data_IF_343818028026
#
_entry.id   IF_343818028026
#
_cell.length_a   1.000
_cell.length_b   1.000
_cell.length_c   1.000
_cell.angle_alpha   90.00
_cell.angle_beta   90.00
_cell.angle_gamma   90.00
#
_symmetry.space_group_name_H-M   'P 1'
#
loop_
_entity.id
_entity.type
_entity.pdbx_description
1 polymer ?
#
# COMPACT_ATOMS: atom_id res chain seq x y z
N UNK A 1 14.86 -6.91 -10.57
CA UNK A 1 13.74 -6.73 -9.52
C UNK A 1 14.56 -7.15 -8.47
N UNK A 2 13.76 -6.50 -7.18
CA UNK A 2 14.62 -6.61 -5.82
C UNK A 2 13.57 -7.57 -5.43
N UNK A 3 13.71 -9.02 -4.90
CA UNK A 3 12.60 -9.85 -4.24
C UNK A 3 13.25 -9.68 -2.93
N UNK A 4 12.12 -9.27 -2.04
CA UNK A 4 11.81 -9.35 -0.82
C UNK A 4 12.17 -10.68 -0.06
N UNK A 5 13.19 -10.90 0.71
CA UNK A 5 13.20 -11.89 1.99
C UNK A 5 12.07 -11.83 2.90
N UNK A 6 11.33 -12.83 3.54
CA UNK A 6 10.50 -12.95 4.83
C UNK A 6 10.62 -12.07 6.07
N UNK A 7 11.95 -12.15 5.82
CA UNK A 7 12.41 -11.07 7.31
C UNK A 7 12.91 -9.43 6.42
N UNK A 8 12.65 -8.84 5.47
CA UNK A 8 12.41 -7.97 5.12
C UNK A 8 10.49 -7.39 4.66
N UNK A 9 9.95 -8.47 4.39
CA UNK A 9 8.65 -8.59 4.80
C UNK A 9 7.98 -8.40 6.01
N UNK A 10 7.96 -9.43 6.85
CA UNK A 10 7.49 -9.17 7.93
C UNK A 10 8.70 -8.75 9.09
N UNK A 11 8.59 -7.35 9.67
CA UNK A 11 9.54 -7.05 10.49
C UNK A 11 10.12 -7.71 11.67
N UNK A 12 8.61 -8.30 11.97
CA UNK A 12 8.36 -8.86 13.56
C UNK A 12 9.23 -10.29 13.35
N UNK A 13 9.46 -10.75 12.20
CA UNK A 13 10.66 -12.27 12.19
C UNK A 13 11.92 -12.19 12.27
N UNK A 14 12.00 -10.55 12.28
CA UNK A 14 13.72 -10.27 12.92
C UNK A 14 13.95 -10.56 14.33
N UNK A 15 13.00 -10.63 15.39
CA UNK A 15 12.90 -10.82 16.38
C UNK A 15 12.52 -12.58 16.80
N UNK A 16 11.64 -12.92 16.00
CA UNK A 16 11.11 -14.47 16.39
C UNK A 16 11.64 -15.69 15.17
N UNK A 17 12.89 -16.05 15.37
CA UNK A 17 13.51 -16.91 14.29
C UNK A 17 13.04 -18.47 13.79
N UNK A 18 12.07 -18.57 14.42
CA UNK A 18 11.58 -19.92 14.35
C UNK A 18 10.43 -20.09 14.17
N UNK A 19 10.29 -19.41 12.87
CA UNK A 19 8.55 -19.57 12.23
C UNK A 19 8.67 -19.51 10.80
N UNK A 20 8.32 -20.32 10.42
CA UNK A 20 8.20 -20.55 8.67
C UNK A 20 6.79 -19.85 7.93
N UNK A 21 5.69 -19.88 8.78
CA UNK A 21 4.91 -19.25 8.19
C UNK A 21 4.20 -17.87 8.90
N UNK A 22 3.52 -16.68 8.21
CA UNK A 22 2.62 -15.86 9.08
C UNK A 22 1.88 -16.57 9.94
N UNK A 23 0.76 -17.04 9.40
CA UNK A 23 -0.73 -17.78 10.33
C UNK A 23 0.51 -18.12 12.07
N UNK A 24 1.17 -18.72 11.48
CA UNK A 24 2.08 -19.66 13.01
C UNK A 24 2.55 -18.41 13.99
N UNK A 25 2.01 -17.21 13.72
CA UNK A 25 2.44 -15.86 14.60
C UNK A 25 1.50 -16.13 15.76
N UNK A 26 0.33 -16.57 15.41
CA UNK A 26 -1.21 -16.60 16.48
C UNK A 26 -0.43 -17.09 17.85
N UNK A 27 -0.32 -18.06 17.23
CA UNK A 27 -0.09 -19.70 18.62
C UNK A 27 0.88 -19.02 19.85
N UNK A 28 1.96 -17.93 19.33
CA UNK A 28 2.92 -17.82 19.72
C UNK A 28 3.20 -16.45 20.41
N UNK A 29 2.50 -15.41 19.90
CA UNK A 29 2.65 -14.12 20.15
C UNK A 29 1.31 -13.41 20.15
N UNK A 30 1.21 -13.47 21.60
CA UNK A 30 -0.15 -12.17 21.99
C UNK A 30 0.00 -10.93 21.28
N UNK A 31 1.12 -10.44 21.40
CA UNK A 31 1.59 -9.15 20.39
C UNK A 31 1.16 -8.72 19.53
N UNK A 32 0.01 -9.17 18.50
CA UNK A 32 -0.30 -8.73 17.31
C UNK A 32 -0.44 -7.41 16.95
N UNK A 33 -0.29 -7.06 16.01
CA UNK A 33 0.10 -5.43 15.85
C UNK A 33 -1.91 -4.88 16.00
N UNK A 34 -1.67 -3.69 16.47
CA UNK A 34 -2.86 -3.17 16.89
C UNK A 34 -3.92 -2.80 16.13
N UNK A 35 -3.94 -2.65 14.64
CA UNK A 35 -5.10 -3.33 13.57
C UNK A 35 -6.01 -4.65 13.58
N UNK A 36 -4.86 -5.34 13.51
CA UNK A 36 -5.18 -6.89 13.39
C UNK A 36 -5.50 -7.64 14.86
N UNK A 37 -4.85 -6.93 15.99
CA UNK A 37 -5.80 -7.42 17.24
C UNK A 37 -7.08 -6.59 17.00
N UNK A 38 -7.64 -5.46 16.63
CA UNK A 38 -8.60 -4.60 17.21
C UNK A 38 -9.95 -5.69 16.52
N UNK A 39 -9.15 -5.99 15.19
CA UNK A 39 -10.41 -6.27 13.82
C UNK A 39 -10.48 -7.89 14.26
N UNK A 40 -9.52 -8.96 14.80
CA UNK A 40 -9.78 -10.08 15.18
C UNK A 40 -10.55 -10.02 16.67
N UNK A 41 -10.75 -9.30 17.28
CA UNK A 41 -11.54 -8.98 18.57
C UNK A 41 -12.75 -8.47 18.18
N UNK A 42 -13.01 -7.53 17.20
CA UNK A 42 -14.38 -7.27 16.66
C UNK A 42 -15.01 -8.58 15.73
N UNK A 43 -14.11 -9.11 15.51
CA UNK A 43 -14.96 -10.16 14.18
C UNK A 43 -14.88 -11.30 15.64
N UNK A 44 -14.28 -11.67 16.34
CA UNK A 44 -14.28 -12.54 17.67
C UNK A 44 -15.64 -12.97 18.27
N UNK A 45 -16.42 -11.38 18.31
CA UNK A 45 -17.20 -11.17 19.13
C UNK A 45 -18.76 -10.99 18.42
N UNK A 46 -18.60 -11.05 17.02
CA UNK A 46 -19.60 -11.12 16.02
C UNK A 46 -19.69 -12.79 15.73
N UNK A 47 -18.49 -13.24 15.08
CA UNK A 47 -18.00 -14.59 15.17
C UNK A 47 -18.84 -15.54 16.14
N UNK A 48 -18.97 -15.65 17.38
CA UNK A 48 -19.77 -16.61 18.72
C UNK A 48 -20.69 -15.87 18.56
N UNK A 49 -21.61 -14.91 17.98
CA UNK A 49 -23.06 -14.87 17.98
C UNK A 49 -23.26 -15.83 16.86
N UNK A 50 -22.69 -16.06 15.68
CA UNK A 50 -23.21 -16.49 14.53
C UNK A 50 -22.94 -18.02 14.76
N UNK A 51 -21.66 -18.41 15.59
CA UNK A 51 -21.34 -19.86 15.54
C UNK A 51 -22.27 -20.51 17.03
N UNK A 52 -22.67 -19.66 17.94
CA UNK A 52 -23.79 -19.97 19.25
C UNK A 52 -24.88 -20.24 18.65
N UNK A 53 -25.29 -21.13 19.91
CA UNK A 53 -26.88 -21.63 19.60
C UNK A 53 -27.67 -20.67 20.08
N UNK A 54 -27.20 -19.85 21.41
CA UNK A 54 -28.00 -18.67 22.30
C UNK A 54 -27.55 -17.33 21.40
N UNK A 55 -27.22 -17.24 20.18
CA UNK A 55 -26.87 -16.12 19.38
C UNK A 55 -27.79 -15.76 18.31
N UNK A 56 -27.49 -15.28 17.12
CA UNK A 56 -28.25 -15.27 15.79
C UNK A 56 -29.20 -16.70 16.00
N UNK A 57 -30.25 -16.62 15.45
CA UNK A 57 -31.06 -17.76 15.36
C UNK A 57 -30.71 -18.17 13.85
N UNK A 58 -31.30 -19.45 13.37
CA UNK A 58 -31.46 -19.55 12.07
C UNK A 58 -32.21 -18.89 11.18
N UNK A 59 -31.75 -18.09 10.02
CA UNK A 59 -32.52 -17.58 9.03
C UNK A 59 -32.85 -15.98 9.75
N UNK A 60 -32.11 -16.06 10.64
CA UNK A 60 -32.21 -14.67 11.05
C UNK A 60 -31.27 -13.51 10.70
N UNK A 61 -30.92 -12.53 10.40
CA UNK A 61 -30.40 -11.46 9.84
C UNK A 61 -29.24 -11.33 11.13
N UNK A 62 -28.09 -11.30 10.73
CA UNK A 62 -26.65 -10.59 11.48
C UNK A 62 -26.17 -9.59 11.22
N UNK A 63 -25.88 -9.34 12.26
CA UNK A 63 -25.17 -7.66 12.30
C UNK A 63 -23.93 -7.27 10.92
N UNK A 64 -24.00 -6.37 10.13
CA UNK A 64 -22.72 -6.00 9.48
C UNK A 64 -21.79 -6.31 10.10
N UNK A 65 -20.84 -6.76 9.27
CA UNK A 65 -19.30 -7.07 9.36
C UNK A 65 -18.54 -6.87 7.80
N UNK A 66 -17.00 -6.67 8.46
CA UNK A 66 -16.29 -6.67 7.35
C UNK A 66 -15.04 -7.72 7.60
N UNK A 67 -15.42 -8.57 6.53
CA UNK A 67 -14.48 -9.61 6.53
C UNK A 67 -13.27 -9.78 5.00
N UNK A 68 -12.27 -10.51 4.81
CA UNK A 68 -11.75 -10.79 3.42
C UNK A 68 -12.56 -12.11 3.11
N UNK A 69 -12.76 -11.86 1.85
CA UNK A 69 -12.98 -12.88 0.74
C UNK A 69 -11.80 -13.86 0.49
N UNK A 70 -11.80 -15.14 1.50
CA UNK A 70 -10.69 -16.25 0.53
C UNK A 70 -10.99 -17.82 0.13
N UNK A 71 -10.14 -18.48 -0.91
CA UNK A 71 -10.37 -19.40 -1.56
C UNK A 71 -11.22 -20.12 -0.60
N UNK A 72 -11.88 -20.87 -0.60
CA UNK A 72 -12.52 -22.24 -0.33
C UNK A 72 -12.26 -23.82 -0.76
N UNK A 73 -11.59 -24.93 -0.35
CA UNK A 73 -12.18 -25.93 -1.15
C UNK A 73 -12.54 -26.83 -0.45
N UNK A 74 -13.71 -27.22 -1.40
CA UNK A 74 -14.52 -28.10 0.07
C UNK A 74 -14.68 -29.92 -0.75
N UNK A 75 -14.52 -30.61 -0.17
CA UNK A 75 -15.16 -32.53 -0.36
C UNK A 75 -16.46 -32.19 -0.88
N UNK A 76 -16.71 -33.21 -1.39
CA UNK A 76 -17.87 -33.77 -2.27
C UNK A 76 -19.02 -33.81 -1.14
N UNK A 77 -18.80 -34.46 -0.23
CA UNK A 77 -20.23 -34.32 1.06
C UNK A 77 -20.31 -32.48 0.86
N UNK A 78 -19.42 -31.80 1.41
CA UNK A 78 -19.85 -30.51 2.10
C UNK A 78 -20.48 -29.84 0.51
N UNK A 79 -20.06 -30.33 -0.82
CA UNK A 79 -20.81 -29.20 -2.13
C UNK A 79 -21.70 -30.00 -2.09
N UNK A 80 -22.29 -31.09 -1.75
CA UNK A 80 -23.45 -31.85 -1.88
C UNK A 80 -24.66 -31.32 -1.01
N UNK A 81 -23.98 -31.33 0.35
CA UNK A 81 -24.76 -30.48 1.34
C UNK A 81 -25.42 -29.27 1.13
N UNK A 82 -24.25 -28.50 0.64
CA UNK A 82 -24.88 -27.14 -0.35
C UNK A 82 -25.28 -26.98 -1.31
N UNK A 83 -25.51 -27.89 -1.94
CA UNK A 83 -26.46 -27.84 -3.53
C UNK A 83 -27.91 -28.35 -3.23
N UNK A 84 -27.65 -29.03 -1.78
CA UNK A 84 -29.41 -29.42 -1.12
C UNK A 84 -29.94 -28.11 -0.80
N UNK A 85 -28.92 -27.07 -0.09
CA UNK A 85 -29.87 -25.82 0.59
C UNK A 85 -30.25 -25.00 -0.66
N UNK A 86 -30.17 -25.04 -1.72
CA UNK A 86 -30.13 -23.93 -2.54
C UNK A 86 -29.16 -24.48 -3.76
N UNK A 87 -29.49 -22.88 -5.01
CA UNK A 87 -28.36 -22.81 -5.73
C UNK A 87 -27.24 -21.89 -5.16
N UNK A 88 -26.65 -22.23 -4.50
CA UNK A 88 -25.22 -21.19 -3.64
C UNK A 88 -23.79 -21.00 -4.37
N UNK A 89 -23.07 -19.92 -5.29
CA UNK A 89 -21.90 -19.84 -5.57
C UNK A 89 -21.52 -19.97 -3.30
N UNK A 90 -20.26 -20.36 -3.11
CA UNK A 90 -19.47 -20.60 -2.13
C UNK A 90 -18.46 -20.37 -2.26
N UNK A 91 -17.66 -19.15 -1.11
CA UNK A 91 -16.36 -19.00 -0.58
C UNK A 91 -16.12 -19.07 0.62
N UNK A 92 -14.80 -18.83 1.84
CA UNK A 92 -14.45 -18.41 2.74
C UNK A 92 -14.63 -17.58 2.91
N UNK A 93 -15.00 -17.09 4.15
CA UNK A 93 -14.74 -15.32 4.84
C UNK A 93 -13.75 -15.63 6.00
N UNK A 94 -12.73 -14.84 6.34
CA UNK A 94 -11.90 -14.50 7.41
C UNK A 94 -11.73 -13.09 7.85
N UNK A 95 -11.35 -13.04 9.39
CA UNK A 95 -10.91 -11.49 9.37
C UNK A 95 -9.72 -10.70 8.99
N UNK A 96 -8.44 -12.14 8.45
CA UNK A 96 -7.86 -11.56 7.83
C UNK A 96 -7.00 -12.16 6.79
N UNK A 97 -6.52 -11.94 5.59
CA UNK A 97 -5.99 -12.73 4.60
C UNK A 97 -5.25 -13.99 4.71
N UNK A 98 -5.16 -14.20 5.79
CA UNK A 98 -3.70 -15.06 6.23
C UNK A 98 -4.19 -15.81 7.67
N UNK A 99 -5.05 -15.70 8.07
CA UNK A 99 -5.52 -15.80 9.44
C UNK A 99 -6.61 -17.25 9.60
N UNK A 100 -6.87 -18.52 9.99
CA UNK A 100 -7.75 -19.08 9.42
C UNK A 100 -9.02 -19.27 10.57
N UNK A 101 -8.46 -18.56 11.76
CA UNK A 101 -9.26 -18.49 13.03
C UNK A 101 -10.61 -17.61 12.48
N UNK A 102 -11.71 -17.66 13.43
CA UNK A 102 -13.30 -17.39 12.54
C UNK A 102 -13.76 -16.94 11.45
N UNK A 103 -12.79 -17.97 10.92
CA UNK A 103 -13.12 -17.91 9.89
C UNK A 103 -14.76 -19.13 8.93
N UNK A 104 -15.75 -18.52 8.40
CA UNK A 104 -16.63 -18.79 7.67
C UNK A 104 -16.57 -19.50 6.48
N UNK A 105 -17.89 -20.32 6.49
CA UNK A 105 -18.43 -20.16 5.12
C UNK A 105 -19.17 -19.44 4.59
N UNK A 106 -19.10 -18.12 3.18
CA UNK A 106 -20.18 -17.24 2.61
C UNK A 106 -20.73 -17.97 1.59
N UNK A 107 -22.12 -17.97 1.56
CA UNK A 107 -22.85 -18.39 0.39
C UNK A 107 -23.74 -17.05 -0.36
N UNK A 108 -23.62 -16.88 -1.55
CA UNK A 108 -24.49 -15.98 -2.22
C UNK A 108 -25.25 -16.97 -3.48
N UNK A 109 -26.47 -16.61 -3.73
CA UNK A 109 -26.85 -16.88 -4.70
C UNK A 109 -26.71 -17.06 -6.12
N UNK A 110 -26.83 -18.23 -6.83
CA UNK A 110 -25.74 -18.06 -8.02
C UNK A 110 -25.85 -17.13 -8.68
N UNK A 111 -26.98 -16.07 -8.84
CA UNK A 111 -27.52 -15.19 -9.84
C UNK A 111 -26.80 -13.86 -9.03
N UNK A 112 -26.45 -14.14 -7.99
CA UNK A 112 -25.56 -13.04 -7.55
C UNK A 112 -24.15 -13.18 -7.72
N UNK A 113 -23.53 -12.21 -8.24
CA UNK A 113 -21.64 -11.78 -8.70
C UNK A 113 -21.10 -12.05 -7.45
N UNK A 114 -20.30 -13.22 -7.08
CA UNK A 114 -19.41 -13.83 -6.41
C UNK A 114 -18.45 -12.42 -6.13
N UNK A 115 -18.21 -11.92 -4.69
CA UNK A 115 -17.15 -10.96 -4.42
C UNK A 115 -15.38 -12.26 -5.03
N UNK A 116 -14.82 -11.14 -5.75
CA UNK A 116 -13.04 -11.56 -5.64
C UNK A 116 -12.61 -12.29 -4.64
N UNK A 117 -11.80 -13.27 -4.97
CA UNK A 117 -10.84 -13.21 -3.43
C UNK A 117 -9.48 -12.46 -3.67
N UNK A 118 -9.66 -12.54 -1.99
CA UNK A 118 -8.48 -11.74 -1.12
C UNK A 118 -8.99 -10.54 -1.28
N UNK A 119 -10.12 -10.24 -1.45
CA UNK A 119 -10.81 -8.73 -1.13
C UNK A 119 -11.25 -8.49 0.24
N UNK A 120 -11.26 -7.55 0.45
CA UNK A 120 -11.86 -6.94 1.66
C UNK A 120 -13.46 -6.84 1.67
N UNK A 121 -14.35 -6.98 1.84
CA UNK A 121 -16.03 -6.63 1.71
C UNK A 121 -16.53 -6.59 2.89
N UNK A 122 -17.77 -5.48 2.91
CA UNK A 122 -18.48 -5.23 4.23
C UNK A 122 -19.95 -6.22 3.78
N UNK A 123 -20.57 -6.97 4.59
CA UNK A 123 -21.31 -7.72 4.30
C UNK A 123 -22.24 -6.89 5.19
N UNK A 124 -23.34 -6.40 4.40
CA UNK A 124 -24.90 -5.40 4.84
C UNK A 124 -25.94 -5.93 5.57
N UNK A 125 -26.10 -7.30 4.78
CA UNK A 125 -27.44 -8.33 4.90
C UNK A 125 -26.45 -9.72 4.44
N UNK A 126 -26.72 -10.45 5.41
CA UNK A 126 -26.89 -11.49 5.80
C UNK A 126 -27.56 -12.45 7.16
N UNK A 127 -27.90 -13.62 6.33
CA UNK A 127 -28.55 -14.34 7.12
C UNK A 127 -28.07 -15.99 8.12
N UNK A 128 -27.96 -16.29 8.99
CA UNK A 128 -27.52 -16.92 9.29
C UNK A 128 -27.97 -18.51 8.94
N UNK A 129 -26.94 -19.19 8.90
CA UNK A 129 -27.57 -20.78 8.37
C UNK A 129 -26.43 -22.09 9.28
N UNK A 130 -27.12 -22.92 8.96
CA UNK A 130 -25.93 -24.19 9.05
C UNK A 130 -25.93 -25.25 7.54
N UNK A 131 -24.95 -25.40 7.29
CA UNK A 131 -24.61 -26.78 6.24
C UNK A 131 -24.41 -28.39 7.11
N UNK A 132 -25.35 -28.81 6.45
CA UNK A 132 -25.72 -29.97 7.38
C UNK A 132 -25.10 -31.40 6.47
N UNK A 133 -24.06 -31.72 6.94
CA UNK A 133 -23.50 -33.37 6.22
C UNK A 133 -24.53 -34.27 6.64
N UNK A 134 -25.28 -35.30 5.18
CA UNK A 134 -26.31 -36.36 5.67
C UNK A 134 -24.83 -37.50 6.05
N UNK A 135 -24.35 -37.30 5.51
CA UNK A 135 -23.54 -38.27 5.51
C UNK A 135 -22.74 -38.64 6.69
N UNK A 136 -22.31 -37.58 7.48
CA UNK A 136 -21.76 -37.76 8.65
C UNK A 136 -22.58 -36.48 9.72
N UNK A 137 -22.77 -36.88 11.23
CA UNK A 137 -23.47 -35.88 12.40
C UNK A 137 -22.23 -34.37 12.70
N UNK A 138 -22.13 -34.09 11.16
CA UNK A 138 -21.04 -33.02 10.79
C UNK A 138 -22.36 -31.64 10.37
N UNK A 139 -21.67 -30.78 11.43
CA UNK A 139 -22.43 -29.69 11.49
C UNK A 139 -21.82 -28.45 11.17
N UNK A 140 -21.67 -27.31 9.71
CA UNK A 140 -20.90 -26.43 9.62
C UNK A 140 -21.34 -24.89 9.72
N UNK A 141 -21.29 -24.00 10.63
CA UNK A 141 -21.75 -22.30 10.73
C UNK A 141 -21.61 -22.15 8.92
N UNK A 142 -22.61 -21.15 8.81
CA UNK A 142 -23.01 -20.37 7.50
C UNK A 142 -23.44 -19.21 7.12
N UNK A 143 -23.21 -18.10 6.39
CA UNK A 143 -24.00 -16.84 6.48
C UNK A 143 -24.42 -16.87 4.90
N UNK A 144 -25.93 -16.54 4.70
CA UNK A 144 -26.24 -16.49 3.34
C UNK A 144 -25.82 -14.90 3.03
N UNK A 145 -25.33 -14.57 2.21
CA UNK A 145 -24.93 -13.01 1.97
C UNK A 145 -26.01 -12.62 0.72
N UNK A 146 -26.80 -11.23 1.05
CA UNK A 146 -27.88 -10.89 0.42
C UNK A 146 -26.92 -9.62 -0.41
N UNK A 147 -26.53 -8.91 0.29
CA UNK A 147 -26.41 -7.71 0.32
C UNK A 147 -24.67 -7.21 0.59
N UNK A 148 -23.80 -6.65 -0.03
CA UNK A 148 -22.18 -6.80 0.09
C UNK A 148 -22.05 -5.57 -0.83
N UNK A 149 -20.93 -4.93 -0.28
CA UNK A 149 -20.02 -4.24 -1.04
C UNK A 149 -18.19 -4.23 -0.47
N UNK A 150 -17.39 -3.81 -1.89
CA UNK A 150 -15.90 -3.52 -1.88
C UNK A 150 -15.41 -2.41 -0.94
N UNK A 151 -14.83 -3.12 0.43
CA UNK A 151 -14.39 -1.79 0.86
C UNK A 151 -12.80 -1.62 0.52
N UNK A 152 -12.36 -0.31 0.17
CA UNK A 152 -10.57 0.34 0.35
C UNK A 152 -10.21 -0.44 1.39
N UNK A 153 -9.06 -0.87 0.30
CA UNK A 153 -7.75 -1.98 1.73
C UNK A 153 -7.50 -0.95 2.75
N UNK A 154 -7.43 0.27 2.53
CA UNK A 154 -7.35 1.30 3.51
C UNK A 154 -7.97 1.47 4.70
N UNK A 155 -9.50 0.71 4.48
CA UNK A 155 -10.15 0.66 5.80
C UNK A 155 -10.06 0.03 6.91
N UNK A 156 -8.89 -0.82 6.81
CA UNK A 156 -7.89 -1.67 7.85
C UNK A 156 -7.54 -0.81 9.07
N UNK A 157 -7.23 0.20 8.48
CA UNK A 157 -6.22 1.01 9.20
C UNK A 157 -7.40 2.73 9.90
N UNK A 158 -8.41 1.72 10.14
CA UNK A 158 -9.14 3.27 10.80
C UNK A 158 -9.42 3.12 12.12
N UNK A 159 -9.10 4.33 12.80
CA UNK A 159 -9.14 4.57 14.15
C UNK A 159 -8.20 4.52 15.26
N UNK A 160 -6.62 4.12 14.61
CA UNK A 160 -5.43 4.12 15.33
C UNK A 160 -5.23 5.56 15.28
N UNK A 161 -4.73 6.01 16.35
CA UNK A 161 -3.72 7.37 16.38
C UNK A 161 -2.79 7.53 15.85
N UNK A 162 -3.03 9.18 15.14
CA UNK A 162 -2.22 9.91 14.19
C UNK A 162 -1.56 11.08 14.98
N UNK A 163 -0.10 10.58 14.32
CA UNK A 163 0.60 11.76 14.78
C UNK A 163 0.81 12.35 13.51
N UNK A 164 0.91 13.99 13.76
CA UNK A 164 1.10 14.52 12.51
C UNK A 164 2.87 14.45 12.11
N UNK A 165 3.72 14.84 11.19
CA UNK A 165 4.53 14.59 10.67
C UNK A 165 5.81 13.65 11.60
N UNK A 166 5.28 11.97 12.15
CA UNK A 166 5.91 11.44 12.33
C UNK A 166 6.80 10.70 11.22
N UNK A 167 6.21 10.72 9.89
CA UNK A 167 7.40 10.17 8.84
C UNK A 167 8.11 11.44 8.76
N UNK A 168 8.08 12.37 8.34
CA UNK A 168 9.22 13.59 8.47
C UNK A 168 10.20 13.62 9.72
N UNK A 169 9.63 12.79 10.91
CA UNK A 169 10.41 13.29 12.18
C UNK A 169 11.42 11.95 11.72
N UNK A 170 10.43 10.65 11.50
CA UNK A 170 11.58 9.59 11.44
C UNK A 170 12.60 10.03 10.35
N UNK A 171 12.53 10.19 9.19
CA UNK A 171 13.10 10.76 8.48
C UNK A 171 14.23 11.24 8.58
N UNK A 172 13.82 12.41 9.33
CA UNK A 172 14.88 13.64 9.93
C UNK A 172 15.88 12.90 11.30
N UNK A 173 15.58 12.12 11.77
CA UNK A 173 16.43 11.09 12.78
C UNK A 173 17.26 10.13 12.42
N UNK A 174 17.37 9.78 11.07
CA UNK A 174 18.12 9.13 9.98
C UNK A 174 19.38 9.74 9.00
N UNK A 175 18.62 11.30 8.51
CA UNK A 175 19.31 11.86 7.76
C UNK A 175 19.79 13.31 8.18
N UNK A 176 20.98 13.14 8.86
CA UNK A 176 21.93 14.75 9.38
C UNK A 176 21.51 15.50 8.00
N UNK A 177 20.55 16.37 7.44
CA UNK A 177 20.57 17.08 6.53
C UNK A 177 19.60 18.33 6.55
N UNK A 178 19.52 19.36 6.02
CA UNK A 178 18.26 20.28 5.81
C UNK A 178 17.38 19.90 5.75
N UNK A 179 16.51 21.27 6.67
CA UNK A 179 15.42 20.76 6.89
C UNK A 179 14.27 20.44 6.04
N UNK A 180 14.95 20.95 4.63
CA UNK A 180 14.44 20.39 3.32
C UNK A 180 14.29 19.16 2.55
N UNK A 181 15.22 18.32 3.77
CA UNK A 181 15.38 16.83 2.46
C UNK A 181 14.38 15.65 3.14
N UNK A 182 14.05 16.02 4.12
CA UNK A 182 13.18 14.80 4.87
C UNK A 182 12.06 15.46 4.31
N UNK A 183 11.57 16.40 4.61
CA UNK A 183 10.13 16.88 3.95
C UNK A 183 9.93 16.48 2.28
N UNK A 184 11.24 16.52 1.42
CA UNK A 184 11.20 16.15 -0.14
C UNK A 184 11.56 14.23 -0.22
N UNK A 185 11.78 13.58 1.20
CA UNK A 185 11.55 12.25 1.24
C UNK A 185 10.10 11.78 1.38
N UNK A 186 9.70 12.72 2.52
CA UNK A 186 8.37 11.88 2.85
C UNK A 186 7.31 12.14 2.11
N UNK A 187 7.60 13.25 1.08
CA UNK A 187 6.23 13.48 0.16
C UNK A 187 6.00 12.58 -0.57
N UNK A 188 6.82 11.92 -1.25
CA UNK A 188 6.16 10.81 -2.53
C UNK A 188 5.55 9.79 -1.42
N UNK A 189 5.58 9.32 -0.22
CA UNK A 189 4.91 8.09 1.10
C UNK A 189 4.05 8.58 1.13
N UNK A 190 3.81 10.08 1.57
CA UNK A 190 2.37 10.40 2.07
C UNK A 190 1.58 11.47 0.92
N UNK A 191 1.55 11.03 -0.37
CA UNK A 191 0.83 11.39 -1.65
C UNK A 191 0.52 13.24 -1.70
N UNK A 192 2.07 14.36 -1.52
CA UNK A 192 1.94 15.42 -0.59
C UNK A 192 2.21 16.11 -1.83
N UNK A 193 2.06 16.59 -3.15
CA UNK A 193 2.33 17.34 -4.52
C UNK A 193 2.95 18.51 -4.01
N UNK A 194 3.85 19.12 -4.51
CA UNK A 194 4.45 20.42 -4.39
C UNK A 194 3.50 21.20 -5.27
N UNK A 195 2.45 21.02 -5.47
CA UNK A 195 1.72 21.63 -6.51
C UNK A 195 0.22 21.74 -5.66
N UNK A 196 -0.40 22.96 -5.20
CA UNK A 196 -1.80 23.30 -4.73
C UNK A 196 -2.85 22.55 -5.25
N UNK A 197 -3.24 21.92 -4.93
CA UNK A 197 -4.32 21.01 -5.34
C UNK A 197 -4.69 20.09 -6.30
N UNK A 198 -3.08 19.30 -5.92
CA UNK A 198 -2.47 18.28 -6.56
C UNK A 198 -3.32 16.88 -5.86
N UNK A 199 -3.12 16.07 -6.55
CA UNK A 199 -3.60 14.37 -5.59
C UNK A 199 -2.12 13.30 -6.26
N UNK A 200 -1.61 12.86 -5.36
CA UNK A 200 -0.16 12.54 -5.35
C UNK A 200 1.45 12.89 -6.08
N UNK A 201 2.00 12.78 -5.24
CA UNK A 201 3.48 13.13 -4.85
C UNK A 201 4.43 12.78 -5.69
N UNK A 202 4.23 13.42 -6.53
CA UNK A 202 5.94 13.23 -7.00
C UNK A 202 7.32 14.01 -6.30
N UNK A 203 7.95 12.76 -6.00
CA UNK A 203 8.87 13.34 -4.89
C UNK A 203 10.39 12.15 -4.87
N UNK A 204 11.47 12.63 -5.57
CA UNK A 204 12.31 11.79 -5.11
C UNK A 204 13.36 12.71 -6.45
N UNK A 205 13.83 13.63 -6.90
CA UNK A 205 14.83 13.89 -8.03
C UNK A 205 15.95 13.73 -6.99
N UNK A 206 16.81 13.07 -6.83
CA UNK A 206 18.41 12.63 -6.58
C UNK A 206 19.19 12.37 -7.02
N UNK A 207 20.24 13.13 -6.99
CA UNK A 207 21.48 12.34 -8.22
C UNK A 207 22.45 11.99 -7.23
N UNK A 208 23.15 10.97 -7.58
CA UNK A 208 23.63 9.59 -6.75
C UNK A 208 24.59 9.28 -8.19
N UNK A 209 26.54 9.50 -7.84
CA UNK A 209 27.21 8.77 -8.69
C UNK A 209 27.40 7.38 -8.54
N UNK A 210 27.07 7.10 -6.93
CA UNK A 210 26.54 5.37 -6.81
C UNK A 210 25.77 4.80 -6.88
N UNK A 211 25.47 4.02 -7.81
CA UNK A 211 23.89 2.65 -8.53
C UNK A 211 23.52 2.40 -7.10
N UNK A 212 24.35 2.05 -6.23
CA UNK A 212 24.27 0.62 -4.96
C UNK A 212 23.20 1.40 -3.81
N UNK A 213 23.73 2.81 -3.40
CA UNK A 213 23.22 4.06 -2.64
C UNK A 213 21.66 4.22 -3.06
N UNK A 214 21.65 4.50 -4.29
CA UNK A 214 20.52 5.13 -4.58
C UNK A 214 19.40 3.82 -4.82
N UNK A 215 19.72 2.47 -4.73
CA UNK A 215 18.67 1.36 -5.27
C UNK A 215 18.63 1.07 -3.86
N UNK A 216 19.14 1.53 -2.72
CA UNK A 216 18.83 1.26 -1.46
C UNK A 216 18.20 2.23 -0.72
N UNK A 217 17.98 3.30 -1.07
CA UNK A 217 17.14 4.55 -0.65
C UNK A 217 16.04 4.01 -1.52
N UNK A 218 16.01 4.09 -2.47
CA UNK A 218 14.70 4.26 -3.32
C UNK A 218 13.91 2.14 -2.81
N UNK A 219 14.04 1.83 -2.51
CA UNK A 219 13.67 0.25 -2.16
C UNK A 219 13.45 0.79 -0.32
N UNK A 220 13.77 1.31 0.19
CA UNK A 220 13.95 1.59 1.75
C UNK A 220 12.74 2.33 1.88
N UNK A 221 12.28 3.31 0.86
CA UNK A 221 11.37 4.48 0.70
C UNK A 221 10.03 3.60 0.18
N UNK A 222 10.09 2.65 -0.58
CA UNK A 222 8.93 1.65 -0.90
C UNK A 222 8.44 0.90 0.26
N UNK A 223 9.65 0.52 1.16
CA UNK A 223 9.23 -0.01 2.34
C UNK A 223 8.34 0.60 3.33
N UNK A 224 8.28 1.60 3.27
CA UNK A 224 7.99 3.00 4.27
C UNK A 224 6.69 3.24 4.38
N UNK A 225 5.84 2.73 3.03
CA UNK A 225 4.48 2.39 2.84
C UNK A 225 3.71 0.99 3.10
N UNK A 226 2.29 0.97 3.11
CA UNK A 226 1.81 -0.52 2.79
C UNK A 226 2.07 -1.52 1.88
N UNK A 227 2.01 -2.46 1.60
CA UNK A 227 2.50 -3.54 0.75
C UNK A 227 1.26 -3.35 -0.65
N UNK A 228 0.37 -2.91 -0.08
CA UNK A 228 -0.80 -2.33 -0.84
C UNK A 228 -0.57 -1.41 -1.86
N UNK A 229 0.58 -0.05 -1.36
CA UNK A 229 0.63 0.74 -2.48
C UNK A 229 2.40 0.69 -3.04
N UNK A 230 2.77 -0.05 -2.47
CA UNK A 230 4.17 -0.45 -3.10
C UNK A 230 4.09 -1.26 -4.46
N UNK A 231 5.33 -0.76 -5.55
CA UNK A 231 5.35 -1.80 -6.79
C UNK A 231 6.37 -3.23 -6.01
N UNK A 232 6.66 -3.16 -4.91
CA UNK A 232 7.45 -4.31 -4.69
C UNK A 232 7.08 -5.24 -4.10
N UNK A 233 6.75 -6.76 -4.59
CA UNK A 233 5.96 -7.47 -4.46
C UNK A 233 6.18 -8.17 -3.45
N UNK A 234 5.44 -8.64 -2.33
CA UNK A 234 5.55 -9.44 -1.36
C UNK A 234 6.51 -10.91 -1.77
N UNK A 235 7.06 -11.36 -0.71
CA UNK A 235 7.56 -13.10 -1.05
C UNK A 235 7.17 -13.63 -1.71
N UNK A 236 7.53 -14.61 -2.69
CA UNK A 236 6.83 -15.47 -3.61
C UNK A 236 6.02 -16.50 -2.66
N UNK A 237 6.69 -17.64 -1.47
CA UNK A 237 6.23 -18.07 -0.40
C UNK A 237 4.84 -17.41 0.03
N UNK A 238 4.79 -16.49 0.38
CA UNK A 238 3.66 -15.22 0.66
C UNK A 238 2.28 -15.09 0.13
N UNK A 239 2.93 -15.14 -1.50
CA UNK A 239 1.61 -14.75 -2.10
C UNK A 239 1.58 -16.08 -2.71
N UNK A 240 1.97 -17.56 -2.72
CA UNK A 240 1.74 -18.64 -2.65
C UNK A 240 0.97 -19.34 -1.74
N UNK A 241 1.15 -18.90 -0.24
CA UNK A 241 0.08 -18.88 0.64
C UNK A 241 0.30 -20.23 0.95
N UNK A 242 -0.95 -21.04 1.49
CA UNK A 242 -1.16 -22.03 2.35
C UNK A 242 -2.57 -22.70 1.99
N UNK A 243 -2.78 -24.21 2.37
CA UNK A 243 -3.96 -24.84 2.40
C UNK A 243 -3.87 -24.73 3.81
N UNK A 244 -5.70 -24.61 4.48
CA UNK A 244 -5.00 -25.15 6.35
C UNK A 244 -6.15 -25.42 6.24
N UNK A 245 -6.46 -26.78 6.82
CA UNK A 245 -7.68 -27.56 6.70
C UNK A 245 -8.43 -27.21 8.19
N UNK A 246 -9.35 -26.47 7.98
CA UNK A 246 -10.00 -26.12 9.09
C UNK A 246 -11.18 -27.21 9.61
N UNK A 247 -11.60 -27.88 8.72
CA UNK A 247 -12.24 -28.93 8.79
C UNK A 247 -12.42 -30.66 7.82
N UNK A 248 -12.67 -31.37 8.50
CA UNK A 248 -12.23 -32.85 7.72
C UNK A 248 -13.34 -32.22 6.17
N UNK A 249 -12.46 -31.98 5.05
CA UNK A 249 -13.23 -31.64 3.83
C UNK A 249 -13.41 -30.09 3.67
N UNK A 250 -13.09 -29.48 4.54
CA UNK A 250 -13.47 -27.90 4.48
C UNK A 250 -11.80 -27.74 4.43
N UNK A 251 -10.97 -26.73 3.35
CA UNK A 251 -9.72 -26.08 2.94
C UNK A 251 -10.03 -24.90 2.65
N UNK A 252 -9.56 -23.93 3.73
CA UNK A 252 -9.23 -22.31 3.27
C UNK A 252 -7.43 -22.43 2.61
N UNK A 253 -7.48 -21.57 1.73
CA UNK A 253 -6.58 -21.13 1.13
C UNK A 253 -6.15 -20.04 1.84
N UNK A 254 -4.96 -19.48 2.08
CA UNK A 254 -4.54 -18.59 3.28
C UNK A 254 -3.75 -18.08 2.52
N UNK A 255 -3.44 -16.60 2.04
CA UNK A 255 -2.16 -15.87 1.33
C UNK A 255 -2.34 -14.27 1.40
N UNK A 256 -1.05 -13.89 1.79
CA UNK A 256 -1.43 -12.05 1.45
C UNK A 256 -1.11 -12.11 -0.11
N UNK A 257 -2.26 -11.54 -0.46
CA UNK A 257 -1.96 -10.84 -1.92
C UNK A 257 -3.08 -9.52 -1.84
N UNK A 258 -2.02 -8.73 -1.41
CA UNK A 258 -2.18 -7.03 -1.26
C UNK A 258 -3.17 -6.77 -2.48
N UNK A 259 -3.84 -5.88 -2.52
CA UNK A 259 -4.97 -5.93 -4.25
C UNK A 259 -4.92 -4.40 -3.60
N UNK A 260 -3.70 -3.90 -4.91
CA UNK A 260 -3.51 -2.55 -5.39
C UNK A 260 -4.69 -2.09 -5.90
N UNK A 261 -5.20 -0.77 -5.55
CA UNK A 261 -6.28 -0.33 -5.86
C UNK A 261 -5.84 1.02 -6.32
N UNK A 262 -6.81 2.69 -5.71
CA UNK A 262 -6.68 3.66 -6.17
C UNK A 262 -5.28 4.47 -5.50
N UNK A 263 -4.05 3.75 -4.69
CA UNK A 263 -2.76 4.28 -4.36
C UNK A 263 -1.36 3.46 -4.68
N UNK A 264 -0.49 4.16 -5.72
CA UNK A 264 0.47 3.70 -6.00
C UNK A 264 1.66 4.37 -5.69
N UNK A 265 2.82 3.88 -4.87
CA UNK A 265 4.46 4.40 -5.27
C UNK A 265 4.94 3.58 -5.63
N UNK A 266 5.50 4.22 -6.57
CA UNK A 266 6.44 3.78 -7.14
C UNK A 266 7.92 4.46 -7.02
N UNK A 267 8.88 3.00 -7.05
CA UNK A 267 10.13 3.56 -6.86
C UNK A 267 10.73 3.55 -8.31
N UNK A 268 11.44 4.52 -8.28
CA UNK A 268 12.63 4.49 -10.03
C UNK A 268 13.60 4.75 -9.77
N UNK A 269 14.48 4.16 -10.51
CA UNK A 269 16.19 3.80 -10.25
C UNK A 269 16.79 3.99 -12.35
N UNK A 270 16.84 4.81 -12.03
CA UNK A 270 17.01 5.10 -13.79
C UNK A 270 18.37 5.98 -14.11
N UNK A 271 19.22 5.82 -15.18
CA UNK A 271 20.44 5.97 -15.70
C UNK A 271 20.14 7.13 -16.24
N UNK A 272 18.74 7.89 -16.71
CA UNK A 272 18.71 8.80 -17.74
C UNK A 272 17.52 9.15 -17.29
N UNK A 273 16.70 10.37 -17.94
CA UNK A 273 15.56 11.05 -17.66
C UNK A 273 14.54 10.34 -18.33
N UNK A 274 15.10 9.40 -19.47
CA UNK A 274 13.84 8.74 -20.35
C UNK A 274 12.46 7.68 -19.70
N UNK A 275 13.24 7.10 -18.32
CA UNK A 275 12.50 6.19 -17.61
C UNK A 275 11.31 6.88 -16.89
N UNK A 276 12.18 8.44 -16.31
CA UNK A 276 10.96 8.93 -15.05
C UNK A 276 9.35 9.17 -16.54
N UNK A 277 10.25 9.94 -17.56
CA UNK A 277 9.11 10.72 -18.74
C UNK A 277 8.20 9.44 -18.51
N UNK A 278 8.40 8.13 -18.78
CA UNK A 278 7.21 7.28 -19.42
C UNK A 278 6.60 6.79 -17.49
N UNK A 279 7.10 6.70 -16.65
CA UNK A 279 6.03 6.83 -15.34
C UNK A 279 5.27 8.20 -14.91
N UNK A 280 6.01 9.04 -15.49
CA UNK A 280 5.13 10.64 -15.32
C UNK A 280 3.66 10.35 -16.41
N UNK A 281 4.13 9.78 -18.05
CA UNK A 281 2.44 9.73 -18.53
C UNK A 281 2.10 8.50 -18.00
N UNK A 282 2.50 7.71 -17.20
CA UNK A 282 1.39 6.63 -16.43
C UNK A 282 0.85 7.21 -15.59
N UNK A 283 1.09 8.10 -14.35
CA UNK A 283 1.12 8.98 -13.68
C UNK A 283 -0.36 9.81 -13.74
N UNK A 284 0.02 10.20 -15.36
CA UNK A 284 -1.54 10.94 -15.70
C UNK A 284 -2.48 9.80 -16.44
N UNK A 285 -2.46 8.82 -16.28
CA UNK A 285 -3.55 8.01 -16.68
C UNK A 285 -3.80 7.29 -15.52
N UNK A 286 -3.82 7.43 -14.58
CA UNK A 286 -3.60 6.50 -13.16
C UNK A 286 -4.82 7.29 -12.76
N UNK A 287 -5.82 6.00 -12.32
CA UNK A 287 -7.27 6.58 -11.23
C UNK A 287 -6.79 6.59 -10.13
N UNK A 288 -6.55 7.31 -9.59
CA UNK A 288 -6.32 7.47 -8.10
C UNK A 288 -5.05 8.16 -7.94
N UNK A 289 -4.57 8.20 -6.64
CA UNK A 289 -3.32 8.57 -5.78
C UNK A 289 -1.90 8.05 -6.75
N UNK A 290 -1.06 8.29 -7.56
CA UNK A 290 0.30 7.77 -8.34
C UNK A 290 1.66 8.95 -7.31
N UNK A 291 2.30 8.49 -6.80
CA UNK A 291 3.46 8.73 -6.37
C UNK A 291 4.69 8.33 -7.07
N UNK A 292 5.87 9.09 -7.16
CA UNK A 292 6.89 8.22 -7.54
C UNK A 292 8.20 8.79 -7.09
N UNK A 293 8.91 8.12 -6.51
CA UNK A 293 9.88 8.08 -5.88
C UNK A 293 11.88 7.95 -6.85
N UNK A 294 11.94 8.91 -7.27
CA UNK A 294 13.23 8.10 -8.08
C UNK A 294 14.37 9.34 -7.77
N UNK A 295 15.50 7.86 -8.05
CA UNK A 295 16.72 8.23 -8.06
C UNK A 295 17.48 8.36 -9.49
N UNK A 296 17.83 9.49 -10.14
CA UNK A 296 18.74 9.30 -11.15
C UNK A 296 19.95 9.51 -10.88
N UNK A 297 21.12 8.44 -11.59
CA UNK A 297 22.50 8.29 -12.01
C UNK A 297 22.51 9.04 -13.40
N UNK A 298 23.87 10.00 -13.09
CA UNK A 298 24.28 10.36 -14.61
C UNK A 298 25.22 9.87 -14.39
N UNK A 299 25.97 8.71 -15.47
CA UNK A 299 27.37 8.50 -15.80
C UNK A 299 28.31 9.05 -17.04
N UNK A 300 29.14 9.77 -15.54
CA UNK A 300 30.04 10.61 -16.37
C UNK A 300 29.85 11.41 -17.47
N UNK A 301 28.95 12.17 -17.82
CA UNK A 301 28.83 13.13 -18.66
C UNK A 301 29.55 14.81 -17.95
N UNK A 302 30.04 15.13 -19.63
CA UNK A 302 30.57 16.46 -19.03
C UNK A 302 29.88 17.60 -17.61
N UNK A 303 29.97 17.48 -16.49
CA UNK A 303 29.36 18.26 -15.62
C UNK A 303 28.46 19.18 -16.34
N UNK A 304 28.22 20.09 -17.31
CA UNK A 304 27.68 21.16 -18.07
C UNK A 304 26.24 20.53 -18.52
N UNK A 305 26.06 19.15 -19.43
CA UNK A 305 25.28 18.56 -19.78
C UNK A 305 24.20 17.58 -18.84
N UNK A 306 25.02 17.49 -17.45
CA UNK A 306 24.03 17.34 -16.63
C UNK A 306 23.12 18.51 -15.92
N UNK A 307 24.12 19.71 -15.78
CA UNK A 307 23.34 20.73 -15.11
C UNK A 307 22.15 20.96 -16.14
N UNK A 308 22.49 21.19 -17.72
CA UNK A 308 21.70 21.16 -18.42
C UNK A 308 20.23 20.73 -18.45
N UNK A 309 20.56 19.22 -18.38
CA UNK A 309 19.37 18.40 -18.05
C UNK A 309 18.45 18.71 -16.81
N UNK A 310 19.01 19.14 -15.80
CA UNK A 310 18.88 19.08 -14.79
C UNK A 310 17.71 20.99 -14.53
N UNK A 311 18.36 21.41 -14.53
CA UNK A 311 17.64 22.87 -15.10
C UNK A 311 16.39 22.48 -15.81
N UNK A 312 16.39 22.32 -16.98
CA UNK A 312 15.39 22.01 -18.03
C UNK A 312 14.51 20.84 -17.59
N UNK A 313 14.56 20.21 -16.72
CA UNK A 313 13.42 19.35 -16.11
C UNK A 313 13.04 19.93 -14.72
N UNK A 314 13.76 20.65 -13.94
CA UNK A 314 13.48 20.65 -12.74
C UNK A 314 12.28 21.90 -12.90
N UNK A 315 12.12 22.31 -14.02
CA UNK A 315 10.95 23.14 -14.56
C UNK A 315 9.68 22.37 -15.11
N UNK A 316 10.17 21.28 -15.12
CA UNK A 316 8.89 20.61 -15.95
C UNK A 316 8.38 19.07 -14.84
N UNK A 317 9.28 19.43 -13.86
CA UNK A 317 8.62 17.93 -12.80
C UNK A 317 8.21 19.22 -11.75
N UNK A 318 6.90 18.28 -11.18
CA UNK A 318 6.64 18.74 -9.40
C UNK A 318 8.08 18.36 -8.80
N UNK A 319 9.05 18.36 -9.00
CA UNK A 319 10.21 17.54 -8.02
C UNK A 319 11.32 18.80 -8.39
N UNK A 320 11.19 18.84 -6.19
CA UNK A 320 12.24 19.90 -5.98
C UNK A 320 13.56 18.99 -5.37
N UNK A 321 14.83 19.80 -5.59
CA UNK A 321 16.05 20.13 -5.21
C UNK A 321 16.92 18.85 -5.63
N UNK A 322 17.52 18.86 -6.98
CA UNK A 322 18.83 18.24 -7.13
C UNK A 322 20.20 18.62 -6.39
N UNK A 323 19.67 17.28 -5.12
CA UNK A 323 20.85 17.49 -4.21
C UNK A 323 22.30 16.27 -4.64
N UNK A 324 23.31 16.77 -4.62
CA UNK A 324 24.13 15.31 -4.80
C UNK A 324 23.98 14.21 -3.35
N UNK A 325 23.28 13.08 -3.28
CA UNK A 325 23.24 12.73 -2.73
C UNK A 325 24.86 11.98 -2.04
N UNK A 326 25.45 12.01 -2.53
CA UNK A 326 26.86 11.76 -1.91
C UNK A 326 27.90 12.46 -0.89
N UNK A 327 27.19 13.74 -0.84
CA UNK A 327 28.00 14.31 0.14
C UNK A 327 27.22 14.14 1.78
N UNK A 328 26.30 13.40 1.44
CA UNK A 328 25.51 12.77 2.64
C UNK A 328 26.09 11.60 2.61
N UNK A 329 26.65 10.53 1.96
CA UNK A 329 26.98 9.27 2.08
C UNK A 329 27.84 8.87 2.71
N UNK A 330 29.04 10.38 2.88
CA UNK A 330 30.28 10.07 3.60
C UNK A 330 30.19 9.84 5.58
N UNK A 331 28.89 10.19 5.92
CA UNK A 331 29.19 9.36 7.39
C UNK A 331 27.70 10.58 8.12
N UNK A 332 26.52 10.55 7.38
CA UNK A 332 25.44 11.50 7.85
C UNK A 332 24.00 10.52 7.68
N UNK A 333 24.35 9.77 6.87
CA UNK A 333 22.65 8.64 6.58
C UNK A 333 22.70 7.39 6.66
N UNK A 334 21.96 7.12 7.74
CA UNK A 334 22.10 5.44 8.23
C UNK A 334 20.67 5.15 7.93
N UNK A 335 20.57 4.47 6.43
CA UNK A 335 19.92 3.48 5.83
C UNK A 335 19.64 2.37 6.59
N UNK A 336 20.71 1.87 7.00
CA UNK A 336 20.13 0.55 7.74
C UNK A 336 19.34 0.59 9.02
N UNK A 337 19.32 1.68 9.76
CA UNK A 337 18.77 2.19 11.12
C UNK A 337 17.11 2.84 10.68
N UNK A 338 17.28 3.76 10.06
CA UNK A 338 15.83 3.77 9.20
C UNK A 338 15.31 2.51 8.88
N UNK A 339 16.05 1.30 8.58
CA UNK A 339 15.04 0.21 7.75
C UNK A 339 14.70 -0.72 8.76
N UNK A 340 14.82 -0.24 10.33
CA UNK A 340 15.18 -1.34 11.10
C UNK A 340 13.80 -0.61 11.86
N UNK A 341 13.61 1.15 12.00
CA UNK A 341 12.45 1.67 12.56
C UNK A 341 10.89 1.52 11.62
N UNK A 342 11.05 0.78 10.05
CA UNK A 342 10.11 0.61 9.47
C UNK A 342 9.34 -0.28 9.82
N UNK A 343 7.88 -0.04 10.64
CA UNK A 343 7.01 -0.59 11.27
C UNK A 343 6.04 -0.77 10.65
N UNK A 344 4.81 -1.53 11.36
CA UNK A 344 3.12 -0.92 10.88
C UNK A 344 2.82 0.01 11.23
N UNK A 345 3.42 0.79 12.47
CA UNK A 345 3.21 1.63 12.65
C UNK A 345 3.41 3.14 12.42
N UNK A 346 4.29 3.02 11.30
CA UNK A 346 4.61 4.07 10.11
C UNK A 346 3.50 3.70 9.51
N UNK A 347 3.36 2.61 8.88
CA UNK A 347 2.44 2.17 7.63
C UNK A 347 1.09 2.79 7.82
N UNK A 348 0.49 2.46 9.17
CA UNK A 348 -0.17 3.70 9.80
C UNK A 348 -0.78 4.98 9.80
N UNK A 349 0.37 5.75 9.90
CA UNK A 349 0.72 7.01 9.49
C UNK A 349 0.77 7.63 8.88
N UNK A 350 1.27 6.65 7.71
CA UNK A 350 1.18 6.93 5.98
C UNK A 350 -0.13 6.95 5.52
N UNK A 351 -0.83 5.67 5.56
CA UNK A 351 -2.39 6.00 5.36
C UNK A 351 -3.35 6.64 5.83
N UNK A 352 -3.08 7.41 7.21
CA UNK A 352 -3.51 7.97 7.76
C UNK A 352 -3.33 9.61 7.13
N UNK A 353 -2.07 10.04 6.81
CA UNK A 353 -1.52 11.26 6.28
C UNK A 353 -2.52 11.16 4.95
N UNK A 354 -2.37 10.66 4.46
CA UNK A 354 -2.70 10.04 2.64
C UNK A 354 -4.12 10.39 2.86
N UNK A 355 -5.21 9.93 3.64
CA UNK A 355 -6.63 9.47 4.17
C UNK A 355 -6.95 11.19 4.29
N UNK A 356 -6.35 12.38 4.77
CA UNK A 356 -6.69 14.05 5.83
C UNK A 356 -6.49 14.54 4.45
N UNK A 357 -6.07 14.34 2.71
CA UNK A 357 -5.12 14.91 2.48
C UNK A 357 -4.29 15.74 3.38
N UNK A 358 -2.84 15.31 2.75
CA UNK A 358 -1.40 16.32 3.14
C UNK A 358 -1.55 17.99 2.62
N UNK A 359 -2.82 18.26 3.39
CA UNK A 359 -3.02 20.20 3.39
C UNK A 359 -1.53 20.28 3.99
N UNK A 360 -0.94 20.82 3.19
CA UNK A 360 0.34 22.15 3.29
C UNK A 360 0.06 22.95 4.35
N UNK A 361 -0.56 23.24 5.13
CA UNK A 361 -1.32 23.89 6.70
C UNK A 361 -0.15 25.27 7.40
N UNK A 362 0.40 24.41 7.31
CA UNK A 362 1.64 25.43 8.51
C UNK A 362 2.72 26.19 7.46
N UNK A 363 3.31 27.35 8.21
CA UNK A 363 3.98 27.80 8.19
C UNK A 363 5.38 27.84 7.19
N UNK A 364 5.89 26.44 7.61
CA UNK A 364 7.03 25.68 6.73
C UNK A 364 6.82 25.12 5.76
N UNK A 365 5.64 24.71 5.63
CA UNK A 365 4.82 23.99 3.96
C UNK A 365 4.55 25.29 3.38
N UNK A 366 4.28 26.27 3.83
CA UNK A 366 3.84 27.29 2.74
C UNK A 366 4.98 27.91 2.55
N UNK A 367 6.31 28.29 3.40
CA UNK A 367 7.54 28.52 2.72
C UNK A 367 7.73 27.81 1.48
N UNK A 368 8.15 26.62 1.97
CA UNK A 368 7.79 25.39 1.03
C UNK A 368 7.71 25.44 -0.32
N UNK A 369 6.32 25.72 -0.14
CA UNK A 369 5.48 26.01 -1.74
C UNK A 369 6.43 27.21 -2.53
N UNK A 370 6.53 28.17 -1.21
CA UNK A 370 6.98 29.47 -1.79
C UNK A 370 8.02 29.66 -2.23
N UNK A 371 9.26 29.02 -1.83
CA UNK A 371 10.42 28.50 -2.39
C UNK A 371 10.62 28.16 -3.69
N UNK A 372 10.21 26.81 -3.53
CA UNK A 372 9.97 25.87 -4.53
C UNK A 372 9.41 26.68 -5.85
N UNK A 373 8.25 27.62 -5.82
CA UNK A 373 7.86 28.94 -6.87
C UNK A 373 8.80 29.58 -7.55
N UNK A 374 9.35 30.05 -6.59
CA UNK A 374 10.48 31.31 -6.79
C UNK A 374 11.69 30.69 -7.40
N UNK A 375 12.02 29.50 -7.23
CA UNK A 375 12.99 28.91 -7.57
C UNK A 375 12.99 28.60 -9.16
N UNK A 376 11.74 27.69 -9.08
CA UNK A 376 10.81 27.44 -10.82
C UNK A 376 10.67 28.99 -11.80
N UNK A 377 10.36 29.74 -11.23
CA UNK A 377 10.24 30.84 -11.64
C UNK A 377 11.61 31.66 -11.97
N UNK A 378 12.55 31.49 -11.63
CA UNK A 378 14.21 32.04 -11.50
C UNK A 378 14.79 31.32 -12.55
N UNK A 379 14.43 30.01 -12.27
CA UNK A 379 15.12 28.84 -13.40
C UNK A 379 14.22 29.02 -14.81
N UNK A 380 13.48 29.24 -14.91
CA UNK A 380 12.40 29.53 -16.18
C UNK A 380 13.11 30.52 -17.05
N UNK A 381 12.98 31.83 -16.29
CA UNK A 381 13.86 33.11 -16.59
C UNK A 381 15.21 32.65 -17.02
N UNK A 382 15.83 32.10 -15.94
CA UNK A 382 17.39 31.86 -16.91
C UNK A 382 17.45 31.16 -17.76
N UNK A 383 16.72 29.89 -17.86
CA UNK A 383 16.74 29.15 -19.22
C UNK A 383 16.27 30.07 -20.26
N UNK A 384 15.50 30.72 -20.50
CA UNK A 384 15.07 32.04 -21.54
C UNK A 384 15.69 32.89 -21.65
N UNK A 385 16.02 33.30 -20.90
CA UNK A 385 17.72 34.18 -21.20
C UNK A 385 19.20 33.82 -22.08
N UNK A 386 19.50 32.54 -21.49
CA UNK A 386 20.38 31.64 -21.72
C UNK A 386 20.97 30.71 -22.93
N UNK A 387 19.36 30.06 -23.23
CA UNK A 387 19.03 29.27 -24.03
C UNK A 387 18.16 29.69 -25.16
N UNK A 388 18.54 30.37 -26.24
CA UNK A 388 17.55 31.43 -27.16
C UNK A 388 17.29 30.13 -28.49
N UNK A 389 16.35 29.40 -28.02
CA UNK A 389 15.19 28.78 -29.18
C UNK A 389 16.32 27.87 -30.43
N UNK A 390 16.34 26.53 -30.26
CA UNK A 390 16.25 25.69 -31.45
C UNK A 390 15.71 24.43 -30.99
N UNK A 391 15.72 23.91 -29.52
CA UNK A 391 14.68 22.95 -29.25
C UNK A 391 12.91 23.15 -28.72
N UNK A 392 12.55 24.68 -28.54
CA UNK A 392 11.37 24.61 -27.78
C UNK A 392 10.28 24.67 -28.66
N UNK A 393 10.52 24.45 -29.67
CA UNK A 393 9.42 24.55 -30.91
C UNK A 393 8.17 23.39 -31.06
N UNK A 394 8.61 21.93 -30.74
CA UNK A 394 8.08 20.92 -30.22
C UNK A 394 7.54 20.71 -28.75
N UNK A 395 7.41 21.44 -27.81
CA UNK A 395 7.29 21.63 -26.80
C UNK A 395 6.05 22.69 -26.29
N UNK A 396 5.32 23.29 -26.90
CA UNK A 396 3.81 24.09 -26.61
C UNK A 396 2.95 23.21 -26.82
N UNK A 397 2.89 22.13 -27.50
CA UNK A 397 1.68 21.24 -27.59
C UNK A 397 1.36 20.39 -26.25
N UNK A 398 2.65 20.55 -25.27
CA UNK A 398 2.07 19.88 -24.30
C UNK A 398 1.49 20.19 -22.78
N UNK A 399 2.03 21.92 -22.99
CA UNK A 399 1.30 22.90 -21.50
C UNK A 399 -0.23 23.13 -21.95
N UNK A 400 0.24 23.24 -23.07
CA UNK A 400 -1.54 23.91 -24.04
C UNK A 400 -2.49 23.04 -23.33
N UNK A 401 -2.21 21.98 -23.28
CA UNK A 401 -3.92 20.98 -22.95
C UNK A 401 -3.99 20.38 -21.23
N UNK A 402 -3.63 21.80 -20.26
CA UNK A 402 -3.51 21.44 -19.00
C UNK A 402 -4.36 22.44 -18.24
N UNK A 403 -5.10 23.56 -19.42
CA UNK A 403 -5.57 24.56 -18.84
C UNK A 403 -6.51 24.83 -19.31
N UNK A 404 -7.63 24.72 -18.36
CA UNK A 404 -8.92 24.56 -18.26
C UNK A 404 -10.46 23.98 -19.18
N UNK A 405 -10.48 23.02 -17.75
CA UNK A 405 -11.77 22.90 -17.69
C UNK A 405 -12.13 22.25 -16.94
#
# INVERSE_FOLDING_TARGET
MTILSLDDYYLWRRELSDKKYPWQRELLNIEFYKYEVKRLKEVERWYQKVVSTRGYSVGSYVDEISLYVVPVELATRWKAAIARMGDYNCFGLAPLINTPNFSLIGLTDRNVKRPKDYKLIRILKAKKTYIIDQTTPSVEPAIIIEEWEYLNPDHVYVGVPFERRSVEKLISDYFVSDNHIPISLQSPIISAPYVYGGVGGVSLFSMSLQSSFARTLVNTIQLMVPPEYRTIPPPKSVLKGCKFQYHPGIKYHLAERPYYVNNLLKGLFATSYKPLDKELQRRQKFVGEYSISSVITFSYHRGGEVFEIVLDRFSKTEITIPHDLEDYYMGYIDLKGLRKEIDEDLWLQVVHARQIHPSWNDEADKALIRYARNVRESIEMFISEYFPSNSYVDYRVGIMMGSYT
#
